data_IF_388891699092
#
_entry.id   IF_388891699092
#
_cell.length_a   1.000
_cell.length_b   1.000
_cell.length_c   1.000
_cell.angle_alpha   90.00
_cell.angle_beta   90.00
_cell.angle_gamma   90.00
#
_symmetry.space_group_name_H-M   'P 1'
#
loop_
_entity.id
_entity.type
_entity.pdbx_description
1 polymer ?
#
# COMPACT_ATOMS: atom_id res chain seq x y z
N UNK A 1 -47.28 -32.55 -5.21
CA UNK A 1 -46.06 -32.35 -3.86
C UNK A 1 -44.45 -32.64 -4.08
N UNK A 2 -43.61 -31.26 -4.17
CA UNK A 2 -42.50 -31.95 -4.67
C UNK A 2 -41.60 -30.90 -3.52
N UNK A 3 -40.60 -31.09 -2.91
CA UNK A 3 -39.73 -30.26 -1.95
C UNK A 3 -38.79 -29.47 -2.61
N UNK A 4 -39.06 -28.36 -2.26
CA UNK A 4 -38.33 -26.87 -2.66
C UNK A 4 -36.89 -27.11 -2.15
N UNK A 5 -35.89 -27.64 -2.19
CA UNK A 5 -34.74 -27.26 -2.17
C UNK A 5 -33.94 -26.04 -1.63
N UNK A 6 -33.99 -25.57 -0.84
CA UNK A 6 -33.17 -24.01 -0.73
C UNK A 6 -31.75 -24.21 -0.54
N UNK A 7 -31.32 -23.58 -1.59
CA UNK A 7 -30.16 -23.58 -1.93
C UNK A 7 -29.36 -22.73 -0.59
N UNK A 8 -28.77 -22.62 0.44
CA UNK A 8 -27.75 -22.11 0.76
C UNK A 8 -27.10 -21.39 0.32
N UNK A 9 -27.03 -20.17 -0.04
CA UNK A 9 -25.96 -19.19 -0.48
C UNK A 9 -25.09 -19.02 1.09
N UNK A 10 -23.89 -19.81 0.65
CA UNK A 10 -22.96 -20.03 1.60
C UNK A 10 -22.01 -18.20 0.82
N UNK A 11 -22.32 -17.37 1.74
CA UNK A 11 -21.62 -15.45 1.91
C UNK A 11 -19.77 -16.40 2.16
N UNK A 12 -19.14 -16.48 1.65
CA UNK A 12 -17.92 -16.50 1.53
C UNK A 12 -17.41 -15.10 1.64
N UNK A 13 -16.80 -14.87 2.63
CA UNK A 13 -15.77 -13.33 3.02
C UNK A 13 -14.99 -13.84 1.74
N UNK A 14 -14.44 -12.27 1.90
CA UNK A 14 -13.47 -12.30 0.85
C UNK A 14 -11.94 -12.28 1.88
N UNK A 15 -11.13 -12.49 1.40
CA UNK A 15 -9.41 -12.72 2.20
C UNK A 15 -8.94 -11.89 2.37
N UNK A 16 -9.12 -10.60 2.22
CA UNK A 16 -7.82 -9.12 2.07
C UNK A 16 -7.96 -8.92 3.41
N UNK A 17 -7.41 -8.69 4.36
CA UNK A 17 -7.02 -8.07 5.73
C UNK A 17 -8.54 -8.71 6.77
N UNK A 18 -8.57 -9.39 7.34
CA UNK A 18 -9.31 -9.97 7.83
C UNK A 18 -9.01 -9.80 9.55
N UNK A 19 -8.97 -8.94 10.60
CA UNK A 19 -8.54 -8.08 11.37
C UNK A 19 -8.92 -9.71 12.83
N UNK A 20 -9.75 -10.32 12.73
CA UNK A 20 -10.29 -11.28 13.80
C UNK A 20 -8.94 -12.22 14.19
N UNK A 21 -8.33 -12.74 13.61
CA UNK A 21 -7.71 -14.06 13.96
C UNK A 21 -6.59 -14.29 14.83
N UNK A 22 -5.62 -12.83 15.28
CA UNK A 22 -4.64 -13.04 16.23
C UNK A 22 -4.90 -12.64 17.39
N UNK A 23 -5.21 -13.32 18.57
CA UNK A 23 -5.11 -12.94 20.17
C UNK A 23 -4.40 -14.15 20.13
N UNK A 24 -3.29 -14.60 20.45
CA UNK A 24 -2.11 -15.32 20.66
C UNK A 24 -1.30 -14.15 22.01
N UNK A 25 -1.03 -15.15 23.11
CA UNK A 25 0.00 -14.14 23.78
C UNK A 25 1.33 -13.59 23.57
N UNK A 26 1.11 -12.24 23.35
CA UNK A 26 2.27 -11.67 22.89
C UNK A 26 3.37 -11.62 23.66
N UNK A 27 4.51 -12.09 22.37
CA UNK A 27 6.29 -12.01 22.73
C UNK A 27 6.69 -11.14 23.01
N UNK A 28 7.76 -11.03 23.91
CA UNK A 28 8.54 -9.47 24.10
C UNK A 28 9.23 -8.64 22.53
N UNK A 29 9.38 -7.51 22.78
CA UNK A 29 9.52 -6.74 21.81
C UNK A 29 10.64 -6.83 21.06
N UNK A 30 11.62 -7.83 20.97
CA UNK A 30 12.90 -8.17 20.82
C UNK A 30 13.02 -8.92 20.04
N UNK A 31 12.04 -9.92 20.02
CA UNK A 31 12.06 -11.32 19.26
C UNK A 31 11.51 -11.35 17.98
N UNK A 32 10.86 -10.48 17.81
CA UNK A 32 9.56 -10.85 16.05
C UNK A 32 10.35 -11.09 15.03
N UNK A 33 11.95 -10.84 14.86
CA UNK A 33 12.48 -10.80 13.43
C UNK A 33 14.03 -11.81 13.52
N UNK A 34 13.84 -11.86 15.01
CA UNK A 34 15.57 -13.17 15.08
C UNK A 34 15.31 -14.35 14.69
N UNK A 35 13.72 -15.10 14.84
CA UNK A 35 14.02 -16.60 14.04
C UNK A 35 13.48 -16.53 12.20
N UNK A 36 13.68 -15.12 11.72
CA UNK A 36 13.18 -15.13 10.34
C UNK A 36 14.59 -15.60 9.67
N UNK A 37 14.63 -16.38 8.78
CA UNK A 37 15.57 -16.58 7.20
C UNK A 37 15.95 -15.26 6.95
N UNK A 38 16.97 -14.74 6.18
CA UNK A 38 17.51 -13.82 5.82
C UNK A 38 16.00 -13.63 4.17
N UNK A 39 16.28 -14.82 3.34
CA UNK A 39 15.63 -14.66 2.79
C UNK A 39 15.29 -16.13 1.98
N UNK A 40 14.64 -16.57 1.62
CA UNK A 40 13.85 -17.66 0.88
C UNK A 40 13.73 -17.85 -1.01
N UNK A 41 14.62 -18.48 -1.76
CA UNK A 41 14.73 -18.44 -2.90
C UNK A 41 13.16 -19.51 -3.45
N UNK A 42 12.14 -18.80 -4.16
CA UNK A 42 11.41 -19.62 -4.33
C UNK A 42 11.18 -19.53 -6.30
N UNK A 43 10.49 -21.03 -6.06
CA UNK A 43 10.23 -21.72 -7.45
C UNK A 43 9.94 -20.77 -8.64
N UNK A 44 10.42 -20.51 -10.00
CA UNK A 44 9.60 -19.81 -10.75
C UNK A 44 8.51 -20.48 -11.53
N UNK A 45 7.36 -19.41 -11.73
CA UNK A 45 5.98 -20.02 -11.99
C UNK A 45 6.60 -19.69 -13.83
N UNK A 46 6.20 -20.42 -14.50
CA UNK A 46 6.83 -20.19 -15.95
C UNK A 46 5.85 -18.70 -16.48
N UNK A 47 4.71 -19.03 -16.37
CA UNK A 47 3.49 -17.94 -16.73
C UNK A 47 4.13 -16.93 -16.24
N UNK A 48 5.17 -16.61 -15.25
CA UNK A 48 5.27 -15.38 -14.73
C UNK A 48 6.78 -14.70 -15.47
N UNK A 49 6.40 -14.74 -16.55
CA UNK A 49 7.63 -14.59 -17.76
C UNK A 49 8.74 -13.11 -17.62
N UNK A 50 8.39 -12.40 -16.85
CA UNK A 50 8.68 -11.06 -16.11
C UNK A 50 9.54 -11.53 -15.07
N UNK A 51 9.60 -12.26 -13.91
CA UNK A 51 10.11 -12.84 -12.82
C UNK A 51 10.91 -13.66 -12.95
N UNK A 52 12.02 -13.16 -12.20
CA UNK A 52 13.34 -14.41 -12.10
C UNK A 52 13.90 -14.25 -10.82
N UNK A 53 14.52 -15.35 -10.30
CA UNK A 53 14.87 -15.30 -9.03
C UNK A 53 14.09 -15.02 -7.92
N UNK A 54 13.01 -15.03 -8.15
CA UNK A 54 11.83 -14.38 -6.52
C UNK A 54 12.44 -15.29 -5.58
N UNK A 55 12.11 -14.29 -4.51
CA UNK A 55 12.54 -14.55 -3.43
C UNK A 55 12.08 -13.78 -2.25
N UNK A 56 11.40 -14.58 -0.96
CA UNK A 56 10.59 -14.14 0.07
C UNK A 56 11.62 -13.48 1.11
N UNK A 57 10.75 -12.57 1.58
CA UNK A 57 12.15 -11.41 2.09
C UNK A 57 11.32 -11.72 4.21
N UNK A 58 9.92 -11.33 3.69
CA UNK A 58 9.74 -12.01 5.18
C UNK A 58 8.98 -13.20 5.18
N UNK A 59 8.77 -13.57 6.88
CA UNK A 59 8.38 -15.02 7.44
C UNK A 59 6.90 -14.50 8.28
N UNK A 60 5.83 -15.12 8.01
CA UNK A 60 4.63 -14.41 8.87
C UNK A 60 3.86 -13.29 9.41
N UNK A 61 2.68 -12.95 9.81
CA UNK A 61 2.02 -11.89 10.14
C UNK A 61 2.10 -11.46 9.05
N UNK A 62 1.42 -10.04 8.74
CA UNK A 62 0.87 -9.17 7.58
C UNK A 62 1.80 -8.25 6.94
N UNK A 63 2.48 -8.33 5.94
CA UNK A 63 3.62 -7.39 5.82
C UNK A 63 3.16 -7.15 4.35
N UNK A 64 3.34 -5.67 4.07
CA UNK A 64 2.51 -5.19 2.90
C UNK A 64 3.42 -3.63 2.82
N UNK A 65 2.86 -3.12 1.66
CA UNK A 65 3.38 -1.49 1.25
C UNK A 65 4.93 -1.25 1.22
N UNK A 66 5.71 -2.39 0.38
CA UNK A 66 7.66 -2.42 0.69
C UNK A 66 7.39 -1.48 -0.20
N UNK A 67 8.89 -0.28 -0.60
CA UNK A 67 9.28 0.71 -1.01
C UNK A 67 10.44 0.40 -0.79
N UNK A 68 11.11 0.74 -2.26
CA UNK A 68 12.93 1.19 -2.17
C UNK A 68 13.03 2.03 -1.54
N UNK A 69 14.74 2.19 -1.00
CA UNK A 69 15.48 3.11 -1.35
C UNK A 69 16.14 3.85 -2.47
N UNK A 70 16.55 4.73 -2.97
CA UNK A 70 16.58 5.35 -3.90
C UNK A 70 18.03 4.62 -4.64
N UNK A 71 18.31 4.12 -3.91
CA UNK A 71 19.71 3.48 -4.07
C UNK A 71 19.72 2.09 -4.20
N UNK A 72 18.51 1.51 -3.97
CA UNK A 72 18.18 0.15 -3.97
C UNK A 72 18.58 -0.96 -3.10
N UNK A 73 19.41 -0.23 -2.10
CA UNK A 73 19.88 -1.45 -0.84
C UNK A 73 18.88 -1.83 0.24
N UNK A 74 18.22 -1.18 0.27
CA UNK A 74 17.00 -1.02 1.38
C UNK A 74 15.51 -0.74 0.87
N UNK A 75 15.08 -1.69 1.64
CA UNK A 75 13.25 -1.38 1.57
C UNK A 75 12.78 -1.34 3.05
N UNK A 76 11.32 -0.20 2.90
CA UNK A 76 10.87 -0.09 4.37
C UNK A 76 9.59 -0.82 4.08
N UNK A 77 8.59 -1.41 5.28
CA UNK A 77 7.32 -1.76 4.74
C UNK A 77 6.55 -1.89 6.24
N UNK A 78 5.13 -2.12 5.98
CA UNK A 78 4.79 -2.42 7.03
C UNK A 78 4.50 -3.75 7.46
N UNK A 79 4.39 -3.95 8.75
CA UNK A 79 4.12 -5.42 9.17
C UNK A 79 3.32 -5.33 10.78
N UNK A 80 2.38 -6.22 10.59
CA UNK A 80 1.61 -6.56 11.56
C UNK A 80 1.88 -7.88 12.17
N UNK A 81 2.61 -7.72 13.34
CA UNK A 81 3.05 -8.83 14.62
C UNK A 81 2.21 -9.23 15.52
N UNK A 82 2.11 -10.07 16.43
CA UNK A 82 1.77 -10.22 17.60
C UNK A 82 2.14 -9.38 18.58
N UNK A 83 3.34 -8.79 18.62
CA UNK A 83 3.91 -8.42 19.47
C UNK A 83 3.37 -6.75 19.54
N UNK A 84 3.01 -6.46 19.12
CA UNK A 84 2.38 -4.85 18.40
C UNK A 84 1.25 -4.68 18.77
N UNK A 85 0.95 -3.61 18.79
CA UNK A 85 -0.90 -3.63 18.75
C UNK A 85 -1.71 -3.50 17.39
N UNK A 86 -1.00 -2.86 16.77
CA UNK A 86 -0.81 -2.82 15.02
C UNK A 86 0.07 -2.97 13.86
N UNK A 87 0.28 -2.38 12.98
CA UNK A 87 0.78 -2.07 11.87
C UNK A 87 2.31 -1.18 12.42
N UNK A 88 3.42 -1.88 12.15
CA UNK A 88 4.36 -0.89 12.42
C UNK A 88 5.52 -0.78 11.41
N UNK A 89 6.01 0.08 11.34
CA UNK A 89 7.10 0.09 10.11
C UNK A 89 8.16 -0.22 10.02
N UNK A 90 8.62 -1.32 9.45
CA UNK A 90 10.14 -1.84 9.38
C UNK A 90 10.86 -0.99 7.96
N UNK A 91 12.08 -1.18 8.51
CA UNK A 91 13.12 -1.14 7.32
C UNK A 91 14.19 -2.28 7.50
N UNK A 92 14.58 -2.94 6.35
CA UNK A 92 15.57 -3.91 5.90
C UNK A 92 16.59 -3.78 4.67
N UNK A 93 17.60 -4.56 4.76
CA UNK A 93 17.86 -4.37 3.74
C UNK A 93 17.40 -5.60 2.59
N UNK A 94 17.95 -5.25 1.03
CA UNK A 94 17.28 -5.67 -0.47
C UNK A 94 17.61 -7.05 -0.50
N UNK A 95 18.43 -7.56 0.63
CA UNK A 95 18.03 -9.03 0.56
C UNK A 95 17.69 -9.56 1.99
N UNK A 96 16.62 -9.15 2.06
CA UNK A 96 16.23 -9.06 3.64
C UNK A 96 16.67 -9.40 5.05
N UNK A 97 18.42 -9.19 4.62
CA UNK A 97 18.57 -9.10 6.43
C UNK A 97 18.12 -7.80 7.12
N UNK A 98 19.00 -7.76 8.18
CA UNK A 98 18.83 -6.49 8.95
C UNK A 98 17.58 -5.80 9.14
N UNK A 99 16.69 -6.29 9.47
CA UNK A 99 15.05 -6.04 9.61
C UNK A 99 15.31 -4.87 11.09
N UNK A 100 14.54 -4.25 11.14
CA UNK A 100 14.47 -3.30 12.38
C UNK A 100 13.42 -2.17 12.29
N UNK A 101 12.72 -2.20 13.59
CA UNK A 101 11.60 -1.21 13.46
C UNK A 101 11.80 0.24 13.97
N UNK A 102 11.55 1.04 12.67
CA UNK A 102 11.46 2.42 12.56
C UNK A 102 10.34 2.97 13.31
N UNK A 103 9.19 2.80 13.29
CA UNK A 103 8.04 3.37 14.05
C UNK A 103 8.03 3.31 15.83
N UNK A 104 7.16 3.82 16.21
CA UNK A 104 7.32 3.63 17.40
C UNK A 104 7.36 2.34 18.70
N UNK A 105 6.84 1.36 17.57
CA UNK A 105 5.51 0.32 18.49
C UNK A 105 4.66 0.53 19.08
N UNK A 106 3.77 1.74 18.84
CA UNK A 106 2.94 2.08 19.27
C UNK A 106 1.80 2.79 18.34
N UNK A 107 0.17 2.68 18.78
CA UNK A 107 -0.80 2.78 17.30
C UNK A 107 -0.43 2.24 16.34
N UNK A 108 -1.11 2.39 15.20
CA UNK A 108 -0.91 1.99 14.00
C UNK A 108 -0.44 3.03 12.70
N UNK A 109 0.76 2.22 12.24
CA UNK A 109 1.36 2.99 11.01
C UNK A 109 1.51 2.22 9.61
N UNK A 110 0.98 3.45 8.89
CA UNK A 110 1.02 2.38 7.16
C UNK A 110 2.07 3.85 6.03
N UNK A 111 2.29 3.30 5.41
CA UNK A 111 2.58 3.84 4.19
C UNK A 111 4.07 4.27 4.62
N UNK A 112 5.13 3.84 4.45
CA UNK A 112 6.15 4.19 4.68
C UNK A 112 7.12 4.45 3.47
N UNK A 113 8.04 5.92 3.41
CA UNK A 113 8.46 6.16 2.33
C UNK A 113 9.72 6.54 2.53
N UNK A 114 10.93 6.34 1.89
CA UNK A 114 12.18 7.02 1.77
C UNK A 114 12.36 8.18 1.30
N UNK A 115 12.90 9.24 1.87
CA UNK A 115 13.38 10.83 0.94
C UNK A 115 14.60 10.11 0.23
N UNK A 116 14.65 10.95 -1.09
CA UNK A 116 15.78 10.43 -1.90
C UNK A 116 17.00 10.91 -1.53
N UNK A 117 17.33 11.49 -0.97
CA UNK A 117 18.45 11.31 0.13
C UNK A 117 18.84 10.90 1.31
N UNK A 118 18.33 9.77 1.47
CA UNK A 118 18.41 8.94 2.55
C UNK A 118 18.27 9.73 3.92
N UNK A 119 17.70 10.71 3.94
CA UNK A 119 18.03 11.19 5.17
C UNK A 119 16.76 11.13 6.48
N UNK A 120 15.83 10.83 5.49
CA UNK A 120 14.28 10.92 5.96
C UNK A 120 13.67 9.17 5.97
N UNK A 121 12.57 8.76 6.64
CA UNK A 121 11.74 8.18 6.35
C UNK A 121 10.42 8.53 6.99
N UNK A 122 9.48 8.56 6.21
CA UNK A 122 7.73 9.40 5.99
C UNK A 122 7.38 7.97 6.32
N UNK A 123 6.35 8.26 7.04
CA UNK A 123 5.22 7.52 7.35
C UNK A 123 3.97 7.83 8.37
N UNK A 124 2.72 7.17 8.27
CA UNK A 124 1.71 7.89 9.06
C UNK A 124 1.92 7.22 9.95
N UNK A 125 0.61 7.52 10.83
CA UNK A 125 0.86 7.38 12.79
C UNK A 125 -0.24 7.88 13.20
N UNK A 126 -0.91 6.60 13.93
CA UNK A 126 -1.80 7.42 14.99
C UNK A 126 -1.20 7.03 16.28
N UNK A 127 0.47 7.08 16.39
CA UNK A 127 0.94 7.08 17.93
C UNK A 127 0.54 8.24 19.05
N UNK A 128 0.22 9.50 18.15
CA UNK A 128 0.04 10.57 19.08
C UNK A 128 -1.57 10.61 19.69
N UNK A 129 -2.49 10.41 18.77
CA UNK A 129 -3.90 10.24 19.29
C UNK A 129 -4.68 9.11 19.76
N UNK A 130 -3.76 7.68 19.42
CA UNK A 130 -4.56 6.36 19.59
C UNK A 130 -3.43 5.68 19.66
N UNK A 131 -2.65 5.13 20.68
CA UNK A 131 -1.24 4.20 21.03
C UNK A 131 -1.76 2.77 20.53
N UNK A 132 -3.00 2.63 21.07
CA UNK A 132 -3.33 0.94 20.93
C UNK A 132 -3.86 0.29 19.74
N UNK A 133 -4.40 -0.51 19.57
CA UNK A 133 -5.41 -0.97 18.81
C UNK A 133 -6.30 -0.66 18.21
N UNK A 134 -6.36 -0.45 17.06
CA UNK A 134 -7.58 -0.11 16.25
C UNK A 134 -8.39 -1.21 16.66
N UNK A 135 -9.82 -0.74 16.81
CA UNK A 135 -10.92 -1.36 16.74
C UNK A 135 -11.56 -2.08 15.42
N UNK A 136 -11.68 -3.95 15.14
CA UNK A 136 -11.86 -4.10 14.07
C UNK A 136 -13.29 -3.29 13.35
N UNK A 137 -12.99 -3.31 12.16
CA UNK A 137 -14.03 -3.25 11.28
C UNK A 137 -15.51 -3.61 11.11
N UNK A 138 -16.83 -3.30 10.95
CA UNK A 138 -17.77 -4.81 10.83
C UNK A 138 -17.39 -4.54 9.53
N UNK A 139 -17.79 -6.01 8.90
CA UNK A 139 -17.60 -6.73 7.63
C UNK A 139 -18.75 -6.87 7.46
N UNK A 140 -19.96 -6.49 8.02
CA UNK A 140 -21.40 -7.75 8.26
C UNK A 140 -21.94 -6.96 6.71
N UNK A 141 -21.40 -6.01 6.36
CA UNK A 141 -22.23 -4.99 4.83
C UNK A 141 -21.49 -5.17 4.03
N UNK A 142 -19.95 -5.94 3.45
CA UNK A 142 -19.05 -6.36 2.73
C UNK A 142 -18.00 -5.63 3.00
N UNK A 143 -17.00 -5.72 2.16
CA UNK A 143 -15.13 -5.27 2.30
C UNK A 143 -15.39 -3.70 2.69
N UNK A 144 -14.81 -3.00 2.79
CA UNK A 144 -14.98 -1.53 3.61
C UNK A 144 -13.63 -1.66 4.07
N UNK A 145 -12.75 -0.66 3.51
CA UNK A 145 -11.65 0.15 4.49
C UNK A 145 -11.83 1.14 5.58
N UNK A 146 -11.07 1.11 6.45
CA UNK A 146 -10.97 2.45 7.00
C UNK A 146 -10.38 3.61 6.58
N UNK A 147 -10.39 4.81 6.62
CA UNK A 147 -10.02 6.07 6.79
C UNK A 147 -9.91 6.64 8.07
N UNK A 148 -9.12 6.34 8.48
CA UNK A 148 -9.25 6.77 10.21
C UNK A 148 -8.72 7.96 10.12
N UNK A 149 -9.18 8.97 10.78
CA UNK A 149 -8.69 10.37 11.29
C UNK A 149 -7.49 11.11 12.32
N UNK A 150 -7.26 9.91 13.31
CA UNK A 150 -6.01 9.74 14.02
C UNK A 150 -4.82 9.50 13.55
N UNK A 151 -4.74 9.66 11.88
CA UNK A 151 -3.29 9.09 10.97
C UNK A 151 -2.52 11.18 11.14
N UNK A 152 -2.08 10.92 11.49
CA UNK A 152 -0.74 11.93 11.27
C UNK A 152 0.47 11.75 10.18
N UNK A 153 1.29 12.42 9.29
CA UNK A 153 2.52 12.29 8.60
C UNK A 153 3.29 12.60 9.85
N UNK A 154 4.27 11.73 10.28
CA UNK A 154 5.48 11.53 10.74
C UNK A 154 6.75 11.72 9.18
N UNK A 155 7.72 12.37 9.69
CA UNK A 155 9.12 11.68 9.14
C UNK A 155 9.88 11.39 10.57
N UNK A 156 10.76 10.05 10.09
CA UNK A 156 11.91 9.82 11.03
C UNK A 156 13.18 10.05 10.96
N UNK A 157 14.18 10.56 11.22
CA UNK A 157 15.91 10.90 10.77
C UNK A 157 15.97 9.97 10.80
N UNK A 158 16.84 9.60 9.45
CA UNK A 158 17.77 8.15 9.61
C UNK A 158 19.04 8.42 10.34
N UNK A 159 19.99 7.71 10.71
CA UNK A 159 21.04 7.18 10.83
C UNK A 159 21.97 7.25 9.99
N UNK A 160 23.27 7.09 10.57
CA UNK A 160 24.56 6.87 9.06
C UNK A 160 24.00 5.30 7.85
N UNK A 161 22.77 4.62 8.72
CA UNK A 161 22.76 3.83 7.53
C UNK A 161 20.78 3.80 7.70
N UNK A 162 20.22 3.32 6.67
CA UNK A 162 18.58 4.03 6.64
C UNK A 162 18.21 3.23 7.66
N UNK A 163 18.59 1.78 8.32
CA UNK A 163 17.81 0.79 9.34
C UNK A 163 18.69 1.63 10.83
N UNK A 164 18.70 2.65 11.06
CA UNK A 164 19.01 3.17 12.24
C UNK A 164 18.10 4.51 12.52
N UNK A 165 17.83 4.75 13.50
CA UNK A 165 17.45 5.97 13.90
C UNK A 165 18.15 6.87 14.33
N UNK A 166 18.14 8.25 14.41
CA UNK A 166 18.70 9.50 15.19
C UNK A 166 17.97 9.29 16.13
N UNK A 167 18.73 9.52 17.32
CA UNK A 167 18.24 9.41 18.50
C UNK A 167 17.64 11.22 18.63
N UNK A 168 17.12 11.53 18.03
CA UNK A 168 16.78 12.90 18.24
C UNK A 168 15.58 13.15 17.48
N UNK A 169 14.72 12.80 16.07
CA UNK A 169 13.91 13.22 15.78
C UNK A 169 13.02 12.75 15.21
N UNK A 170 11.79 11.68 15.74
CA UNK A 170 10.41 11.88 14.96
C UNK A 170 9.34 13.05 15.02
N UNK A 171 9.50 14.07 14.06
CA UNK A 171 9.08 14.64 13.43
C UNK A 171 7.44 14.46 12.86
N UNK A 172 6.40 15.06 13.28
CA UNK A 172 5.25 15.50 12.80
C UNK A 172 5.82 16.46 11.60
N UNK A 173 5.12 15.92 10.36
CA UNK A 173 5.00 17.13 9.38
C UNK A 173 4.06 17.42 9.00
N UNK A 174 2.62 16.78 8.97
CA UNK A 174 1.05 17.51 8.86
C UNK A 174 0.38 17.04 10.49
N UNK A 175 0.48 18.29 11.20
CA UNK A 175 -0.82 17.72 12.28
C UNK A 175 -1.81 18.54 11.97
N UNK A 176 -2.65 18.39 10.60
CA UNK A 176 -3.75 18.51 10.21
C UNK A 176 -4.84 17.52 10.63
N UNK A 177 -5.80 18.11 11.58
CA UNK A 177 -7.11 16.74 11.67
C UNK A 177 -8.01 16.31 10.61
N UNK A 178 -8.19 15.03 10.39
CA UNK A 178 -8.24 14.33 9.45
C UNK A 178 -7.32 13.40 9.39
N UNK A 179 -7.60 11.99 8.20
CA UNK A 179 -6.80 11.56 7.53
C UNK A 179 -5.41 11.90 6.85
N UNK A 180 -4.24 11.36 7.29
CA UNK A 180 -2.95 11.80 6.33
C UNK A 180 -2.37 10.11 6.06
N UNK A 181 -2.57 10.00 5.09
CA UNK A 181 -1.62 8.57 4.77
C UNK A 181 -1.16 8.64 3.03
N UNK A 182 -0.28 7.76 2.80
CA UNK A 182 -0.18 7.17 1.48
C UNK A 182 1.01 8.21 0.69
N UNK A 183 2.15 8.56 1.59
CA UNK A 183 2.95 9.20 1.62
C UNK A 183 3.92 9.34 0.12
N UNK A 184 4.20 9.75 -0.56
CA UNK A 184 5.36 9.46 -1.46
C UNK A 184 6.40 11.02 -1.33
N UNK A 185 8.10 10.50 -2.02
CA UNK A 185 8.43 11.88 -1.39
C UNK A 185 8.92 12.22 -3.25
N UNK A 186 8.79 13.37 -3.93
CA UNK A 186 9.39 13.48 -5.68
C UNK A 186 10.88 12.92 -5.27
N UNK A 187 11.46 12.38 -6.27
CA UNK A 187 12.86 11.98 -6.49
C UNK A 187 13.68 13.20 -6.36
N UNK A 188 13.22 14.40 -6.30
CA UNK A 188 14.11 15.39 -6.38
C UNK A 188 14.00 16.17 -5.28
N UNK A 189 12.95 15.57 -3.84
CA UNK A 189 13.31 15.83 -2.85
C UNK A 189 12.71 17.65 -1.94
N UNK A 190 11.77 17.97 -3.41
CA UNK A 190 11.49 19.25 -3.17
C UNK A 190 10.01 19.11 -2.81
N UNK A 191 8.97 17.96 -2.89
CA UNK A 191 7.82 17.90 -2.65
C UNK A 191 7.45 16.49 -1.89
N UNK A 192 6.30 16.59 -1.27
CA UNK A 192 5.85 15.74 -0.79
C UNK A 192 4.20 15.24 -1.51
N UNK A 193 3.53 13.75 -1.63
CA UNK A 193 2.06 13.90 -2.33
C UNK A 193 1.69 12.96 -1.43
N UNK A 194 0.61 13.11 -1.13
CA UNK A 194 -0.20 12.24 0.10
C UNK A 194 -1.68 12.31 -0.07
N UNK A 195 -2.13 11.11 0.91
CA UNK A 195 -4.05 11.42 0.38
C UNK A 195 -4.09 12.02 1.61
N UNK A 196 -5.19 12.74 1.66
CA UNK A 196 -6.06 13.14 2.54
C UNK A 196 -7.38 13.33 2.56
N UNK A 197 -8.02 13.34 3.81
CA UNK A 197 -9.65 12.89 4.34
C UNK A 197 -9.70 14.90 4.68
N UNK A 198 -10.04 16.10 4.20
CA UNK A 198 -10.25 16.81 4.20
C UNK A 198 -11.58 17.43 3.66
N UNK A 199 -11.96 18.81 3.77
CA UNK A 199 -13.33 19.14 3.16
C UNK A 199 -13.97 18.79 2.93
N UNK A 200 -14.71 17.47 3.73
CA UNK A 200 -15.52 16.31 3.77
C UNK A 200 -15.45 15.58 2.16
N UNK A 201 -14.07 15.21 1.32
CA UNK A 201 -13.74 14.38 0.68
C UNK A 201 -12.28 13.88 0.73
N UNK A 202 -11.74 12.77 0.26
CA UNK A 202 -10.73 11.99 0.08
C UNK A 202 -9.87 12.25 -0.62
N UNK A 203 -9.08 13.11 -0.92
CA UNK A 203 -8.47 13.75 -2.27
C UNK A 203 -6.65 13.31 -1.96
N UNK A 204 -5.91 14.24 -2.88
CA UNK A 204 -4.67 14.06 -3.27
C UNK A 204 -4.17 15.72 -3.32
N UNK A 205 -3.16 15.47 -2.24
CA UNK A 205 -2.66 16.72 -1.78
C UNK A 205 -0.69 16.73 -1.95
N UNK A 206 -0.37 17.70 -2.42
CA UNK A 206 0.73 18.52 -2.55
C UNK A 206 1.19 19.64 -1.56
N UNK A 207 2.33 19.00 -1.02
CA UNK A 207 2.84 19.81 -0.08
C UNK A 207 4.63 19.94 -0.03
N UNK A 208 5.30 21.07 0.15
CA UNK A 208 6.88 21.11 0.90
C UNK A 208 7.24 19.56 1.42
N UNK A 209 8.59 18.98 1.40
CA UNK A 209 9.23 18.05 2.03
C UNK A 209 8.87 18.09 3.57
N UNK A 210 8.81 19.39 3.79
CA UNK A 210 7.97 19.81 5.47
C UNK A 210 6.54 19.92 5.93
N UNK A 211 6.14 19.80 5.16
CA UNK A 211 4.97 19.82 5.34
C UNK A 211 3.63 20.98 5.06
N UNK A 212 4.82 21.96 4.68
CA UNK A 212 4.21 23.82 4.37
C UNK A 212 3.75 23.44 3.28
N UNK A 213 2.76 24.47 2.54
CA UNK A 213 2.68 25.36 1.11
C UNK A 213 1.91 23.99 0.60
N UNK A 214 0.59 23.32 1.34
CA UNK A 214 -0.22 22.36 1.37
C UNK A 214 -1.36 22.85 -0.17
N UNK A 215 -1.21 22.53 -1.11
CA UNK A 215 -2.24 22.22 -2.41
C UNK A 215 -2.72 20.67 -2.65
N UNK A 216 -4.56 21.53 -2.73
CA UNK A 216 -4.78 20.04 -2.96
C UNK A 216 -5.03 19.73 -5.17
N UNK A 217 -4.86 18.70 -4.87
CA UNK A 217 -4.77 17.76 -6.68
C UNK A 217 -5.74 17.51 -7.16
N UNK A 218 -6.44 16.86 -6.49
CA UNK A 218 -8.01 16.07 -6.76
C UNK A 218 -9.20 17.24 -6.31
N UNK A 219 -10.44 17.42 -6.77
CA UNK A 219 -11.65 17.77 -6.67
C UNK A 219 -12.78 17.25 -6.49
N UNK A 220 -12.67 15.91 -8.00
CA UNK A 220 -13.76 15.49 -8.21
C UNK A 220 -14.44 14.58 -7.02
N UNK A 221 -15.55 14.75 -6.49
CA UNK A 221 -16.56 13.73 -6.05
C UNK A 221 -15.72 12.58 -5.29
N UNK A 222 -15.60 11.43 -4.29
CA UNK A 222 -14.83 10.26 -4.71
C UNK A 222 -13.95 10.19 -4.08
N UNK A 223 -13.70 8.75 -3.88
CA UNK A 223 -11.87 8.53 -3.28
C UNK A 223 -11.00 8.75 -3.95
N UNK A 224 -9.84 9.65 -3.83
CA UNK A 224 -8.80 9.68 -4.76
C UNK A 224 -7.59 9.41 -3.83
N UNK A 225 -6.87 8.38 -4.16
CA UNK A 225 -5.62 8.06 -3.42
C UNK A 225 -4.55 6.95 -4.02
N UNK A 226 -3.72 7.09 -2.64
CA UNK A 226 -2.30 6.35 -3.58
C UNK A 226 -1.48 7.03 -4.41
N UNK A 227 -0.96 8.03 -4.02
CA UNK A 227 -0.63 8.74 -5.28
C UNK A 227 1.06 8.11 -5.27
N UNK A 228 1.99 7.91 -6.10
CA UNK A 228 3.12 7.77 -6.53
C UNK A 228 3.43 9.16 -7.64
N UNK A 229 5.08 9.34 -7.33
CA UNK A 229 5.75 9.86 -8.12
C UNK A 229 6.23 9.91 -9.07
N UNK A 230 6.73 9.57 -10.04
CA UNK A 230 7.27 9.26 -11.37
C UNK A 230 9.03 9.73 -10.63
N UNK A 231 9.79 8.64 -11.32
CA UNK A 231 11.11 8.87 -11.25
C UNK A 231 12.03 10.34 -12.07
N UNK A 232 10.96 10.36 -12.56
CA UNK A 232 11.39 12.05 -13.18
C UNK A 232 10.77 13.24 -12.70
N UNK A 233 10.35 12.84 -11.27
CA UNK A 233 9.22 13.89 -10.82
C UNK A 233 7.92 14.84 -11.17
N UNK A 234 8.16 14.47 -12.26
CA UNK A 234 6.81 15.01 -13.46
C UNK A 234 5.58 14.86 -13.26
N UNK A 235 5.25 13.04 -13.07
CA UNK A 235 3.89 12.62 -12.93
C UNK A 235 3.52 11.86 -12.02
N UNK A 236 2.14 12.12 -11.35
CA UNK A 236 1.54 11.18 -10.21
C UNK A 236 0.76 10.27 -11.15
N UNK A 237 1.00 9.00 -10.87
CA UNK A 237 -0.12 7.77 -10.78
C UNK A 237 -0.63 7.56 -9.58
N UNK A 238 -2.20 7.54 -9.30
CA UNK A 238 -2.96 7.42 -8.75
C UNK A 238 -4.13 6.19 -8.48
N UNK A 239 -4.97 5.91 -7.72
CA UNK A 239 -5.94 5.21 -7.71
C UNK A 239 -7.48 6.63 -7.35
N UNK A 240 -8.47 6.16 -8.46
CA UNK A 240 -10.10 6.98 -8.19
C UNK A 240 -10.88 5.71 -8.28
N UNK A 241 -11.83 6.11 -7.26
CA UNK A 241 -12.93 5.17 -7.31
C UNK A 241 -14.14 5.89 -7.66
N UNK A 242 -14.71 5.93 -8.84
CA UNK A 242 -15.80 6.56 -9.94
C UNK A 242 -17.17 5.95 -9.20
N UNK A 243 -17.99 6.81 -9.02
CA UNK A 243 -19.48 6.01 -8.98
C UNK A 243 -19.63 5.71 -10.27
N UNK A 244 -20.43 4.20 -9.91
CA UNK A 244 -21.16 3.98 -11.50
C UNK A 244 -22.81 4.01 -11.47
N UNK A 245 -23.35 4.74 -10.46
CA UNK A 245 -24.49 5.25 -10.25
C UNK A 245 -24.80 6.29 -8.93
N UNK A 246 -25.91 6.83 -8.98
CA UNK A 246 -26.10 7.50 -7.54
C UNK A 246 -26.43 6.88 -6.44
N UNK A 247 -26.45 5.64 -6.56
CA UNK A 247 -26.82 4.80 -5.30
C UNK A 247 -25.32 4.39 -4.41
N UNK A 248 -24.22 4.74 -5.64
CA UNK A 248 -22.87 4.48 -4.93
C UNK A 248 -22.06 5.31 -4.26
N UNK A 249 -22.96 6.83 -4.83
CA UNK A 249 -22.50 8.42 -4.33
C UNK A 249 -22.80 7.85 -2.66
N UNK A 250 -24.26 8.02 -2.87
CA UNK A 250 -24.62 7.55 -1.39
C UNK A 250 -24.24 6.63 -0.98
N UNK A 251 -23.87 5.13 -1.09
CA UNK A 251 -23.13 4.56 -0.16
C UNK A 251 -21.74 5.24 0.23
N UNK A 252 -21.12 5.87 -0.71
CA UNK A 252 -19.96 6.52 0.17
C UNK A 252 -20.11 7.65 0.65
N UNK A 253 -20.98 8.30 0.84
CA UNK A 253 -21.21 9.91 1.42
C UNK A 253 -21.90 8.94 3.09
N UNK A 254 -22.87 7.94 2.84
CA UNK A 254 -22.92 6.94 4.06
C UNK A 254 -21.55 6.63 4.60
N UNK A 255 -20.83 6.07 4.45
CA UNK A 255 -19.37 5.48 4.51
C UNK A 255 -18.37 6.00 4.75
N UNK A 256 -18.77 7.35 4.15
CA UNK A 256 -17.13 8.33 4.71
C UNK A 256 -17.61 8.86 6.15
N UNK A 257 -18.48 9.34 6.73
CA UNK A 257 -19.27 10.12 7.83
C UNK A 257 -18.97 8.86 8.80
N UNK A 258 -18.62 7.60 8.50
CA UNK A 258 -18.05 6.25 9.45
C UNK A 258 -16.81 6.57 9.16
N UNK A 259 -15.68 7.31 8.57
CA UNK A 259 -14.52 7.18 8.23
C UNK A 259 -14.30 5.70 7.77
N UNK A 260 -15.35 5.39 6.19
CA UNK A 260 -15.23 4.39 5.82
C UNK A 260 -15.01 4.37 4.30
N UNK A 261 -14.58 3.30 3.74
CA UNK A 261 -14.98 3.39 2.06
C UNK A 261 -15.21 2.45 1.81
N UNK A 262 -15.68 1.83 0.26
CA UNK A 262 -16.08 0.58 -0.24
C UNK A 262 -15.05 1.13 -1.59
N UNK A 263 -13.73 0.11 -1.67
CA UNK A 263 -12.81 -0.01 -2.85
C UNK A 263 -14.27 -1.13 -3.89
N UNK A 264 -15.02 -0.93 -4.48
CA UNK A 264 -16.01 -1.74 -4.82
C UNK A 264 -15.06 -1.64 -6.79
N UNK A 265 -15.14 -0.57 -6.86
CA UNK A 265 -14.79 -0.29 -8.28
C UNK A 265 -13.25 1.21 -8.18
N UNK A 266 -12.30 0.57 -8.62
CA UNK A 266 -10.63 1.77 -8.81
C UNK A 266 -9.98 1.76 -9.67
N UNK A 267 -9.94 2.63 -10.82
CA UNK A 267 -9.07 2.53 -12.06
C UNK A 267 -7.73 3.67 -11.52
N UNK A 268 -7.19 3.28 -12.33
CA UNK A 268 -5.57 3.44 -12.55
C UNK A 268 -5.82 5.65 -13.00
N UNK A 269 -5.13 6.20 -12.74
CA UNK A 269 -5.19 7.12 -13.46
C UNK A 269 -3.64 8.03 -13.28
N UNK A 270 -3.55 8.97 -14.16
CA UNK A 270 -1.98 9.87 -14.51
C UNK A 270 -2.29 11.30 -14.15
N UNK A 271 -1.68 12.02 -13.82
CA UNK A 271 -1.61 13.68 -13.95
C UNK A 271 -0.37 13.68 -13.41
N UNK A 272 0.22 15.55 -13.80
CA UNK A 272 1.17 15.89 -13.85
C UNK A 272 1.74 16.34 -12.33
N UNK A 273 2.85 16.92 -11.91
CA UNK A 273 2.85 16.84 -10.45
C UNK A 273 2.29 18.53 -9.74
N UNK A 274 1.50 18.77 -10.67
CA UNK A 274 0.58 19.97 -10.15
C UNK A 274 -0.75 19.56 -10.18
N UNK A 275 -1.19 18.39 -10.60
CA UNK A 275 -2.50 18.43 -11.07
C UNK A 275 -3.67 18.57 -11.96
N UNK A 276 -2.56 18.71 -13.03
CA UNK A 276 -2.95 18.75 -13.82
C UNK A 276 -3.09 17.81 -14.90
N UNK A 277 -3.52 18.27 -16.24
CA UNK A 277 -3.51 17.04 -17.28
C UNK A 277 -4.33 15.59 -16.49
N UNK A 278 -5.21 15.27 -16.03
CA UNK A 278 -5.82 14.31 -15.09
C UNK A 278 -6.03 13.41 -16.19
N UNK A 279 -5.96 12.18 -16.56
CA UNK A 279 -6.11 10.86 -17.55
C UNK A 279 -6.50 9.71 -16.65
N UNK A 280 -7.52 9.16 -17.05
CA UNK A 280 -8.03 7.39 -17.15
C UNK A 280 -6.87 7.03 -17.25
N UNK A 281 -5.95 5.76 -17.28
CA UNK A 281 -5.38 4.79 -17.60
C UNK A 281 -6.21 2.97 -17.78
N UNK A 282 -6.63 3.03 -16.41
CA UNK A 282 -7.36 1.50 -17.08
C UNK A 282 -8.78 1.83 -16.33
N UNK A 283 -9.51 1.16 -17.34
CA UNK A 283 -11.13 1.09 -17.12
C UNK A 283 -11.34 -0.25 -17.16
N UNK A 284 -11.24 -0.75 -15.73
CA UNK A 284 -11.65 -2.02 -15.84
C UNK A 284 -12.60 -2.63 -14.89
N UNK A 285 -13.26 -3.60 -14.80
CA UNK A 285 -14.07 -4.20 -13.49
C UNK A 285 -13.60 -4.78 -12.26
N UNK A 286 -13.80 -4.31 -11.27
CA UNK A 286 -13.71 -4.53 -9.81
C UNK A 286 -12.74 -3.36 -9.48
N UNK A 287 -11.40 -3.63 -9.03
CA UNK A 287 -10.37 -2.89 -8.18
C UNK A 287 -8.75 -2.60 -9.18
N UNK A 288 -8.53 -1.79 -9.26
CA UNK A 288 -7.23 -1.62 -9.82
C UNK A 288 -6.42 -0.35 -8.67
N UNK A 289 -5.28 -1.11 -7.75
CA UNK A 289 -4.50 -0.21 -7.06
C UNK A 289 -3.06 -0.20 -6.91
N UNK A 290 -2.69 0.77 -6.08
CA UNK A 290 -1.13 0.57 -5.69
C UNK A 290 -0.14 0.54 -7.27
N UNK A 291 -0.67 1.90 -8.09
CA UNK A 291 -0.30 1.53 -8.88
C UNK A 291 1.36 2.39 -9.01
N UNK A 292 2.10 2.11 -9.71
CA UNK A 292 3.73 2.30 -9.79
C UNK A 292 4.37 2.39 -10.81
N UNK A 293 4.68 3.93 -11.38
CA UNK A 293 5.31 4.13 -12.89
C UNK A 293 6.66 3.58 -13.06
N UNK A 294 6.60 2.32 -14.10
CA UNK A 294 7.77 1.69 -13.96
C UNK A 294 9.12 2.81 -14.47
N UNK A 295 10.27 2.80 -14.73
CA UNK A 295 11.45 3.41 -14.66
C UNK A 295 12.07 4.22 -15.79
N UNK A 296 10.91 3.29 -17.18
CA UNK A 296 11.44 4.04 -18.51
C UNK A 296 10.61 5.24 -18.78
N UNK A 297 9.73 5.60 -17.87
CA UNK A 297 8.45 6.30 -17.99
C UNK A 297 6.99 6.13 -19.15
N UNK A 298 7.18 4.73 -19.43
CA UNK A 298 5.63 4.43 -20.55
C UNK A 298 5.01 3.57 -19.68
N UNK A 299 5.45 3.03 -18.56
CA UNK A 299 4.41 1.55 -18.20
C UNK A 299 3.90 1.72 -17.03
N UNK A 300 2.98 0.99 -16.33
CA UNK A 300 2.45 1.50 -15.02
C UNK A 300 2.48 0.11 -14.56
N UNK A 301 3.04 -0.68 -13.64
CA UNK A 301 2.44 -1.55 -13.14
C UNK A 301 1.46 -1.41 -11.70
N UNK A 302 0.45 -2.16 -11.74
CA UNK A 302 -0.46 -1.82 -10.66
C UNK A 302 -1.36 -3.32 -10.06
N UNK A 303 -2.12 -3.40 -9.03
CA UNK A 303 -2.64 -4.72 -8.58
C UNK A 303 -4.29 -4.52 -9.02
N UNK A 304 -4.15 -5.21 -9.50
CA UNK A 304 -6.24 -5.41 -9.99
C UNK A 304 -6.89 -6.82 -9.37
N UNK A 305 -8.06 -7.00 -9.17
CA UNK A 305 -8.50 -8.09 -9.32
C UNK A 305 -9.88 -8.43 -10.51
N UNK A 306 -9.82 -7.57 -11.68
CA UNK A 306 -10.59 -7.34 -12.76
C UNK A 306 -10.85 -9.39 -13.60
N UNK A 307 -9.94 -10.23 -13.06
CA UNK A 307 -10.18 -11.01 -14.14
C UNK A 307 -10.61 -12.46 -13.12
N UNK A 308 -10.76 -12.06 -11.55
CA UNK A 308 -11.80 -13.07 -11.02
C UNK A 308 -13.17 -12.21 -11.21
N UNK A 309 -13.87 -13.23 -11.51
CA UNK A 309 -15.40 -13.02 -11.37
C UNK A 309 -16.16 -12.56 -10.03
N UNK A 310 -15.14 -13.23 -8.88
CA UNK A 310 -15.70 -12.92 -7.45
C UNK A 310 -15.16 -11.46 -7.20
N UNK A 311 -14.02 -10.81 -7.79
CA UNK A 311 -13.37 -10.00 -7.41
C UNK A 311 -12.54 -10.23 -6.15
N UNK A 312 -12.06 -11.12 -5.53
CA UNK A 312 -11.12 -11.63 -4.47
C UNK A 312 -10.04 -11.73 -4.55
N UNK A 313 -9.63 -12.46 -5.91
CA UNK A 313 -7.96 -12.48 -6.37
C UNK A 313 -7.30 -11.31 -7.14
N UNK A 314 -6.29 -10.96 -6.12
CA UNK A 314 -5.31 -9.86 -6.77
C UNK A 314 -4.16 -10.45 -7.68
N UNK A 315 -3.88 -9.98 -8.92
CA UNK A 315 -2.43 -10.29 -9.57
C UNK A 315 -2.15 -8.94 -10.03
N UNK A 316 -0.68 -9.16 -10.08
CA UNK A 316 0.07 -7.60 -10.85
C UNK A 316 -0.26 -7.64 -12.60
N UNK A 317 -0.60 -6.59 -13.06
CA UNK A 317 -0.83 -5.89 -14.53
C UNK A 317 0.27 -4.69 -14.57
N UNK A 318 0.12 -5.12 -15.66
CA UNK A 318 1.09 -4.25 -16.28
C UNK A 318 -0.07 -3.47 -17.53
N UNK A 319 0.23 -2.08 -17.76
CA UNK A 319 0.16 -1.05 -18.82
C UNK A 319 0.79 -0.03 -19.35
N UNK A 320 0.55 0.03 -20.44
CA UNK A 320 1.64 1.73 -21.38
C UNK A 320 0.22 2.67 -20.47
N UNK A 321 1.15 3.75 -19.89
CA UNK A 321 0.41 4.82 -19.53
C UNK A 321 -0.47 5.68 -20.72
N UNK A 322 -1.12 4.93 -21.61
CA UNK A 322 -1.68 5.04 -23.07
C UNK A 322 -3.25 5.28 -22.73
N UNK A 323 -3.06 3.73 -21.77
CA UNK A 323 -4.08 2.69 -21.80
C UNK A 323 -4.06 1.52 -22.77
N UNK A 324 -3.25 1.23 -23.51
CA UNK A 324 -2.70 0.06 -24.26
C UNK A 324 -1.93 -1.02 -23.81
N UNK A 325 -1.96 -2.15 -23.98
CA UNK A 325 -1.01 -3.21 -23.92
C UNK A 325 -1.00 -3.68 -22.22
N UNK A 326 -2.47 -3.98 -21.72
CA UNK A 326 -2.48 -4.90 -20.69
C UNK A 326 -2.19 -6.15 -20.62
N UNK A 327 -1.21 -6.28 -19.81
CA UNK A 327 -0.81 -7.77 -19.53
C UNK A 327 -0.91 -8.02 -18.16
N UNK A 328 -1.01 -9.29 -17.83
CA UNK A 328 -0.97 -9.93 -16.48
C UNK A 328 0.31 -10.54 -16.03
N UNK A 329 0.96 -9.77 -15.34
CA UNK A 329 2.67 -10.30 -14.35
C UNK A 329 2.22 -11.19 -13.46
N UNK A 330 1.93 -11.67 -12.54
CA UNK A 330 1.61 -12.80 -11.66
C UNK A 330 -0.14 -13.52 -11.75
N UNK A 331 0.06 -14.85 -11.39
CA UNK A 331 -0.17 -16.25 -11.48
C UNK A 331 -0.97 -17.03 -10.80
N UNK A 332 -0.27 -16.44 -9.60
CA UNK A 332 -0.87 -16.74 -8.03
C UNK A 332 -1.69 -16.78 -7.37
N UNK A 333 -2.51 -17.94 -6.48
CA UNK A 333 -3.76 -17.55 -6.57
C UNK A 333 -3.92 -16.46 -4.97
N UNK A 334 -4.93 -16.02 -4.90
CA UNK A 334 -5.43 -15.20 -3.69
C UNK A 334 -4.80 -13.78 -3.88
N UNK A 335 -3.47 -13.32 -3.55
CA UNK A 335 -2.94 -11.71 -3.61
C UNK A 335 -2.30 -11.34 -3.83
N UNK A 336 -1.63 -10.71 -4.66
CA UNK A 336 -0.60 -9.89 -5.30
C UNK A 336 -0.93 -8.77 -5.19
N UNK A 337 0.24 -7.77 -4.51
CA UNK A 337 -0.01 -6.17 -4.88
C UNK A 337 0.89 -5.34 -4.13
N UNK A 338 0.66 -4.30 -4.86
CA UNK A 338 2.04 -3.03 -4.02
C UNK A 338 2.93 -3.11 -4.81
N UNK A 339 3.27 -3.12 -5.97
CA UNK A 339 4.26 -3.55 -6.79
C UNK A 339 5.45 -2.28 -6.63
N UNK A 340 6.47 -1.99 -6.77
CA UNK A 340 7.07 -0.90 -7.01
C UNK A 340 8.16 -1.32 -7.55
N UNK A 341 9.42 -0.72 -8.57
CA UNK A 341 10.26 -0.62 -9.13
C UNK A 341 11.37 -0.39 -8.52
N UNK A 342 12.49 -0.58 -8.52
CA UNK A 342 13.98 -0.41 -7.90
C UNK A 342 14.08 0.60 -9.02
N UNK A 343 15.24 1.64 -8.71
CA UNK A 343 14.93 2.98 -9.58
C UNK A 343 15.68 2.69 -11.24
N UNK A 344 16.73 1.61 -11.33
CA UNK A 344 16.92 1.26 -12.44
C UNK A 344 16.14 -0.08 -13.24
N UNK A 345 14.97 -0.22 -12.48
CA UNK A 345 13.75 -0.78 -13.77
C UNK A 345 14.72 -2.47 -13.59
N UNK A 346 15.62 -2.90 -12.64
CA UNK A 346 16.38 -4.45 -12.90
C UNK A 346 15.13 -5.12 -11.77
N UNK A 347 14.70 -4.84 -10.83
CA UNK A 347 13.56 -5.18 -9.73
C UNK A 347 12.58 -4.90 -9.47
N UNK A 348 11.53 -5.60 -9.19
CA UNK A 348 10.36 -5.55 -8.64
C UNK A 348 10.34 -5.97 -6.74
N UNK A 349 9.81 -4.92 -6.02
CA UNK A 349 9.13 -5.86 -4.95
C UNK A 349 8.02 -5.79 -4.88
N UNK A 350 7.21 -6.59 -4.12
CA UNK A 350 5.84 -6.88 -4.46
C UNK A 350 5.27 -7.86 -2.49
N UNK A 351 3.96 -7.65 -2.62
CA UNK A 351 3.61 -8.20 -1.65
C UNK A 351 2.99 -9.49 -1.78
N UNK A 352 2.56 -10.52 -1.06
CA UNK A 352 2.23 -11.57 -1.96
C UNK A 352 1.55 -12.78 -0.54
N UNK A 353 0.43 -13.54 -0.58
CA UNK A 353 0.49 -14.35 -0.02
C UNK A 353 1.01 -15.49 -0.24
N UNK A 354 1.15 -15.97 -1.23
CA UNK A 354 2.10 -16.94 -1.95
C UNK A 354 3.19 -17.41 -1.04
N UNK A 355 3.18 -18.94 -1.23
CA UNK A 355 3.74 -19.68 0.71
C UNK A 355 3.55 -19.40 1.56
N UNK A 356 2.17 -18.81 2.13
CA UNK A 356 2.08 -18.54 3.43
C UNK A 356 1.77 -19.90 4.25
N UNK A 357 1.87 -19.99 5.39
CA UNK A 357 1.80 -20.72 6.51
C UNK A 357 1.13 -21.12 6.99
N UNK A 358 -0.29 -19.59 7.03
CA UNK A 358 -1.41 -19.51 7.88
C UNK A 358 -1.88 -18.94 6.94
N UNK A 359 -3.58 -19.05 7.27
CA UNK A 359 -4.60 -18.51 6.26
C UNK A 359 -3.84 -16.69 6.66
N UNK A 360 -4.45 -15.85 5.80
CA UNK A 360 -3.97 -14.06 5.91
C UNK A 360 -2.86 -14.24 5.83
N UNK A 361 -1.79 -14.81 5.69
CA UNK A 361 -0.06 -14.38 6.07
C UNK A 361 0.23 -13.69 4.69
N UNK A 362 0.97 -12.89 4.83
CA UNK A 362 1.14 -11.68 3.67
C UNK A 362 2.59 -11.41 3.58
N UNK A 363 3.35 -11.53 2.51
CA UNK A 363 4.95 -11.70 2.74
C UNK A 363 5.17 -10.74 1.75
N UNK A 364 6.13 -10.29 2.05
CA UNK A 364 7.72 -9.48 1.11
C UNK A 364 8.25 -10.23 0.19
N UNK A 365 8.02 -9.73 -1.60
CA UNK A 365 9.15 -10.34 -2.38
C UNK A 365 9.85 -9.68 -3.17
N UNK A 366 11.15 -10.00 -3.72
CA UNK A 366 11.36 -9.40 -4.77
C UNK A 366 11.80 -10.74 -5.63
N UNK A 367 11.82 -9.82 -6.66
CA UNK A 367 12.16 -10.10 -8.10
C UNK A 367 13.20 -9.91 -9.61
N UNK A 368 13.98 -10.64 -9.76
CA UNK A 368 14.85 -9.83 -11.03
C UNK A 368 13.77 -9.45 -11.95
N UNK A 369 13.78 -8.25 -12.47
CA UNK A 369 12.84 -7.91 -13.99
C UNK A 369 13.66 -8.04 -15.22
N UNK A 370 12.36 -8.81 -15.84
CA UNK A 370 12.77 -9.42 -17.43
C UNK A 370 12.22 -8.59 -18.48
N UNK A 371 12.59 -8.01 -19.53
CA UNK A 371 11.87 -7.06 -20.66
C UNK A 371 11.23 -8.30 -21.43
#
# INVERSE_FOLDING_TARGET
>A
MFPVLALAVATATSPIFHEEDFLGPVPSQAQAFEKWPTSRQIPSNPAEKHLRNIRQLTFGGQNAEAYWSKDGNWITFQSRQPQWPDEQIIVMRADGSQKTLMSTGKGRCTCSYFSPDSQYLYFSSTHLKNEGAQKPVDMSKGYVWRVNPDFSLFRQRLGPKPNTKSRMMLQEVIAKDGYVAETTVSPNNDFITFTGDWEGDIDIYRANVDGLNITKLTTEKGYDGGPFVDWAGKRIVYRRGPFENAQDEKDYDELHKQNLVRPKRMDVWIMDSHGRYKRQVTNLPGASFAPFMHPDGKRIIFGSNYRDPKQREFDLFMIHKDGTGLEQITFTPDFDGFPMFSRNGRKVVFASNRYGSVPHETNIFVADWVN
#
